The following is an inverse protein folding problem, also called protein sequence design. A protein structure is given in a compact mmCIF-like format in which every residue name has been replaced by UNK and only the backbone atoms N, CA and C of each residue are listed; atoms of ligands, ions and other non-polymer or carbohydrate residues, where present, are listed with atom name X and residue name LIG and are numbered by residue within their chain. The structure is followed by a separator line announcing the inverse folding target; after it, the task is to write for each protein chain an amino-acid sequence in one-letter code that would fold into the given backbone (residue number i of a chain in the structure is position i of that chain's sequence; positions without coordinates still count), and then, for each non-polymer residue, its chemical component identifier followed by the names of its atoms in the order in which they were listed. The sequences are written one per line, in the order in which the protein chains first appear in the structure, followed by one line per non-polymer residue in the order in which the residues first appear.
data_IF_468490699233
#
_entry.id   IF_468490699233
#
_cell.length_a   1.000
_cell.length_b   1.000
_cell.length_c   1.000
_cell.angle_alpha   90.00
_cell.angle_beta   90.00
_cell.angle_gamma   90.00
#
_symmetry.space_group_name_H-M   'P 1'
#
loop_
_entity.id
_entity.type
_entity.pdbx_description
1 polymer ?
#
# COMPACT_ATOMS: atom_id res chain seq x y z
N UNK A 1 -5.56 -17.81 -9.16
CA UNK A 1 -4.88 -16.62 -8.98
C UNK A 1 -4.52 -16.00 -7.59
N UNK A 2 -3.30 -15.53 -6.64
CA UNK A 2 -2.83 -15.05 -5.70
C UNK A 2 -3.52 -13.95 -5.02
N UNK A 3 -3.60 -13.81 -4.29
CA UNK A 3 -4.23 -12.68 -3.09
C UNK A 3 -4.49 -13.06 -1.56
N UNK A 4 -4.13 -11.92 -0.89
CA UNK A 4 -3.44 -10.37 -1.52
C UNK A 4 -2.82 -10.09 -1.98
N UNK A 5 -2.08 -8.98 -3.23
CA UNK A 5 -1.16 -8.84 -3.73
C UNK A 5 0.38 -8.37 -2.97
N UNK A 6 0.07 -7.65 -2.00
CA UNK A 6 0.47 -7.10 -1.17
C UNK A 6 -0.20 -6.60 0.67
N UNK A 7 0.48 -6.79 1.46
CA UNK A 7 0.20 -6.45 2.80
C UNK A 7 0.48 -5.13 3.61
N UNK A 8 -0.15 -4.14 4.19
CA UNK A 8 0.31 -3.27 4.80
C UNK A 8 -0.22 -2.65 6.25
N UNK A 9 0.32 -1.93 7.07
CA UNK A 9 0.46 -1.63 8.63
C UNK A 9 -1.46 -1.33 8.50
N UNK A 10 -1.86 -2.11 9.31
CA UNK A 10 -4.06 -1.70 9.56
C UNK A 10 -3.83 -2.01 10.81
N UNK A 11 -3.02 -2.58 11.95
CA UNK A 11 -3.42 -2.49 13.31
C UNK A 11 -2.98 -1.45 14.33
N UNK A 12 -4.39 -0.99 14.91
CA UNK A 12 -3.67 -0.11 16.16
C UNK A 12 -3.05 0.99 15.05
N UNK A 13 -3.52 1.77 14.37
CA UNK A 13 -3.14 2.99 13.55
C UNK A 13 -3.52 4.04 14.09
N UNK A 14 -3.00 5.28 14.51
CA UNK A 14 -3.71 6.55 14.81
C UNK A 14 -4.14 7.49 13.97
N UNK A 15 -5.51 7.03 13.38
CA UNK A 15 -6.34 8.25 12.55
C UNK A 15 -7.35 8.96 12.94
N UNK A 16 -7.62 10.05 12.30
CA UNK A 16 -8.34 10.96 12.18
C UNK A 16 -9.62 11.01 12.98
N UNK A 17 -10.79 10.99 14.14
CA UNK A 17 -12.11 10.80 14.56
C UNK A 17 -12.53 12.34 14.08
N UNK A 18 -14.38 11.94 14.14
CA UNK A 18 -14.84 12.92 13.26
C UNK A 18 -14.68 14.25 14.12
N UNK A 19 -14.77 13.68 15.07
CA UNK A 19 -15.08 15.33 16.01
C UNK A 19 -13.30 16.50 15.74
N UNK A 20 -12.56 15.21 16.72
CA UNK A 20 -12.13 16.29 16.79
C UNK A 20 -10.60 15.33 17.37
N UNK A 21 -8.91 14.96 17.48
CA UNK A 21 -7.66 14.45 17.66
C UNK A 21 -8.00 13.39 16.80
N UNK A 22 -7.15 12.18 17.07
CA UNK A 22 -6.86 11.21 16.86
C UNK A 22 -7.16 9.90 17.37
N UNK A 23 -7.69 8.88 16.83
CA UNK A 23 -8.12 7.07 17.41
C UNK A 23 -7.53 6.32 17.19
N UNK A 24 -6.86 5.03 17.77
CA UNK A 24 -6.77 3.76 17.39
C UNK A 24 -7.77 3.00 16.23
N UNK A 25 -7.20 2.51 15.50
CA UNK A 25 -8.50 2.12 13.77
C UNK A 25 -7.68 0.94 13.70
N UNK A 26 -7.93 -0.02 13.66
CA UNK A 26 -7.85 -1.31 13.16
C UNK A 26 -8.45 -2.05 11.90
N UNK A 27 -7.97 -2.59 10.72
CA UNK A 27 -8.46 -3.08 9.65
C UNK A 27 -8.44 -3.06 8.32
N UNK A 28 -8.52 -3.75 7.51
CA UNK A 28 -8.07 -3.33 5.82
C UNK A 28 -8.36 -2.34 5.27
N UNK A 29 -9.85 -1.87 6.24
CA UNK A 29 -9.99 -0.51 5.62
C UNK A 29 -9.24 1.02 6.23
N UNK A 30 -8.25 0.70 6.76
CA UNK A 30 -6.90 1.29 7.60
C UNK A 30 -5.66 1.24 6.55
N UNK A 31 -5.57 -0.08 5.79
CA UNK A 31 -4.34 -0.82 5.66
C UNK A 31 -4.59 -0.01 4.03
N UNK A 32 -6.11 0.08 3.44
CA UNK A 32 -6.27 0.11 1.98
C UNK A 32 -5.38 1.98 1.52
N UNK A 33 -5.76 3.09 2.80
CA UNK A 33 -5.93 4.38 2.24
C UNK A 33 -4.36 4.39 2.97
N UNK A 34 -3.66 3.34 3.46
CA UNK A 34 -2.14 3.79 3.40
C UNK A 34 -1.15 3.38 2.30
N UNK A 35 -1.63 2.43 1.66
CA UNK A 35 -1.48 2.05 0.05
C UNK A 35 -1.75 3.14 -0.97
N UNK A 36 -2.95 3.60 -0.73
CA UNK A 36 -3.28 4.74 -1.62
C UNK A 36 -2.06 5.85 -1.33
N UNK A 37 -1.90 6.07 -0.32
CA UNK A 37 -0.81 7.08 0.27
C UNK A 37 0.16 6.53 -0.61
N UNK A 38 0.74 5.56 -0.37
CA UNK A 38 2.25 5.42 -1.04
C UNK A 38 2.19 5.48 -2.51
N UNK A 39 0.98 4.84 -3.31
CA UNK A 39 0.91 5.01 -4.41
C UNK A 39 0.91 6.64 -4.77
N UNK A 40 0.56 7.23 -4.26
CA UNK A 40 0.24 8.77 -4.37
C UNK A 40 1.71 9.38 -4.36
N UNK A 41 2.64 8.69 -3.49
CA UNK A 41 3.88 9.63 -3.80
C UNK A 41 4.62 8.76 -4.73
N UNK A 42 4.34 7.47 -5.35
CA UNK A 42 5.30 7.33 -6.16
C UNK A 42 4.83 7.52 -7.78
N UNK A 43 3.54 8.14 -7.33
CA UNK A 43 3.32 8.93 -8.89
C UNK A 43 3.66 10.63 -8.53
N UNK A 44 3.91 11.00 -7.75
CA UNK A 44 4.57 12.68 -7.66
C UNK A 44 5.90 12.44 -7.76
N UNK A 45 6.63 11.52 -7.77
CA UNK A 45 8.12 11.43 -8.32
C UNK A 45 8.52 11.36 -9.95
N UNK A 46 7.13 10.56 -10.57
CA UNK A 46 7.12 10.55 -12.02
C UNK A 46 6.80 12.24 -12.48
N UNK A 47 8.04 12.14 -13.24
CA UNK A 47 7.95 13.97 -14.55
C UNK A 47 6.87 13.60 -15.75
N UNK A 48 6.24 14.72 -15.18
CA UNK A 48 5.05 15.21 -15.67
C UNK A 48 4.64 14.94 -17.47
N UNK A 49 5.85 14.77 -18.19
CA UNK A 49 5.92 14.66 -19.67
C UNK A 49 5.70 13.09 -19.77
N UNK A 50 6.29 12.10 -18.79
CA UNK A 50 6.29 10.84 -18.91
C UNK A 50 4.83 10.32 -18.35
N UNK A 51 4.55 10.75 -17.28
CA UNK A 51 3.46 10.35 -17.09
C UNK A 51 2.15 9.61 -17.32
N UNK A 52 1.89 10.30 -19.03
CA UNK A 52 0.92 9.33 -19.29
C UNK A 52 1.27 8.37 -20.04
N UNK A 53 2.71 8.10 -19.87
CA UNK A 53 3.41 6.69 -20.49
C UNK A 53 3.61 5.59 -19.46
N UNK A 54 4.11 6.36 -18.25
CA UNK A 54 4.50 5.00 -17.30
C UNK A 54 3.28 4.82 -16.43
N UNK A 55 2.55 5.86 -16.14
CA UNK A 55 1.30 5.43 -15.19
C UNK A 55 0.10 4.71 -15.62
N UNK A 56 0.35 3.72 -14.90
CA UNK A 56 -0.78 2.70 -15.16
C UNK A 56 -1.19 1.58 -13.99
N UNK A 57 -2.64 1.18 -13.90
CA UNK A 57 -2.47 0.26 -12.44
C UNK A 57 -1.71 -0.82 -12.55
N UNK A 58 -0.94 -1.51 -13.78
CA UNK A 58 -0.39 -2.63 -14.17
C UNK A 58 1.10 -2.35 -13.58
N UNK A 59 1.53 -0.79 -13.92
CA UNK A 59 2.94 -0.66 -13.48
C UNK A 59 3.31 0.04 -12.15
N UNK A 60 1.71 0.26 -11.58
CA UNK A 60 1.90 0.79 -9.95
C UNK A 60 1.87 -0.50 -8.99
N UNK A 61 1.08 -1.75 -9.71
CA UNK A 61 0.91 -2.97 -9.30
C UNK A 61 2.42 -3.56 -9.24
N UNK A 62 3.24 -3.26 -10.24
CA UNK A 62 4.31 -4.08 -10.41
C UNK A 62 5.71 -3.59 -9.42
N UNK A 63 5.90 -2.53 -9.48
CA UNK A 63 6.35 -1.78 -8.20
C UNK A 63 6.02 -1.56 -7.26
N UNK A 64 4.78 -1.92 -6.85
CA UNK A 64 4.51 -1.86 -5.10
C UNK A 64 4.55 -3.96 -4.69
N UNK A 65 4.64 -4.71 -5.62
CA UNK A 65 4.67 -5.72 -5.81
C UNK A 65 6.38 -6.54 -5.75
N UNK A 66 7.15 -5.92 -6.91
CA UNK A 66 8.20 -6.37 -6.49
C UNK A 66 9.11 -5.25 -5.31
N UNK A 67 8.80 -4.04 -5.13
CA UNK A 67 9.07 -3.30 -3.81
C UNK A 67 8.85 -3.99 -2.34
N UNK A 68 8.05 -4.79 -2.51
CA UNK A 68 7.51 -5.35 -1.40
C UNK A 68 8.43 -6.21 -0.56
N UNK A 69 8.67 -5.52 0.72
CA UNK A 69 9.40 -6.75 2.07
C UNK A 69 8.68 -7.86 2.33
N UNK A 70 8.90 -9.17 1.97
CA UNK A 70 8.95 -10.29 2.29
C UNK A 70 8.90 -10.72 4.23
N UNK A 71 7.96 -11.27 4.62
CA UNK A 71 7.61 -11.52 5.93
C UNK A 71 8.38 -13.01 6.17
N UNK A 72 8.44 -13.25 7.28
CA UNK A 72 8.82 -15.03 7.76
C UNK A 72 7.64 -15.23 8.60
N UNK A 73 7.17 -16.44 8.09
CA UNK A 73 6.04 -17.12 8.59
C UNK A 73 5.07 -16.80 8.00
N UNK A 74 4.07 -15.61 7.29
CA UNK A 74 3.35 -16.17 6.68
C UNK A 74 3.48 -16.63 5.23
N UNK A 75 2.03 -17.22 5.07
CA UNK A 75 2.73 -17.62 3.13
C UNK A 75 1.91 -16.77 2.05
N UNK A 76 1.96 -17.26 1.18
CA UNK A 76 1.76 -16.27 -0.01
C UNK A 76 0.19 -15.89 -0.57
N UNK A 77 -0.57 -16.66 0.61
CA UNK A 77 -2.12 -16.45 0.47
C UNK A 77 -2.60 -15.44 1.68
N UNK A 78 -1.62 -15.13 2.39
CA UNK A 78 -1.88 -14.40 3.56
C UNK A 78 -1.21 -13.45 3.34
N UNK A 79 0.59 -13.00 2.81
CA UNK A 79 0.76 -11.71 2.63
C UNK A 79 1.12 -11.37 0.92
N UNK A 80 0.59 -12.39 0.51
CA UNK A 80 1.01 -11.82 -1.18
C UNK A 80 2.58 -11.64 -1.45
N UNK A 81 3.26 -10.64 -2.02
CA UNK A 81 4.33 -10.33 -2.12
C UNK A 81 5.19 -9.93 -1.04
N UNK A 82 4.54 -9.44 0.34
CA UNK A 82 4.90 -9.30 1.09
C UNK A 82 4.04 -7.95 1.94
N UNK A 83 4.64 -7.02 3.06
CA UNK A 83 4.06 -5.67 3.14
C UNK A 83 5.15 -4.88 2.19
N UNK A 84 4.14 -3.84 2.12
CA UNK A 84 4.75 -2.89 1.28
C UNK A 84 5.65 -1.87 2.15
N UNK A 85 6.54 -1.71 1.45
CA UNK A 85 8.19 -1.09 1.41
C UNK A 85 8.13 0.58 0.62
N UNK A 86 8.17 1.58 0.98
CA UNK A 86 8.37 2.94 0.07
C UNK A 86 9.36 3.39 0.31
#
# INVERSE_FOLDING_TARGET
RVKPDIVAYGRDIMGSKISSGCKSLSGTSVASPVVAGVVCLLVSVIPEPDRKNLLNPASMKQALVEGAAKLAGPNMYEQGAGRVDL
#
